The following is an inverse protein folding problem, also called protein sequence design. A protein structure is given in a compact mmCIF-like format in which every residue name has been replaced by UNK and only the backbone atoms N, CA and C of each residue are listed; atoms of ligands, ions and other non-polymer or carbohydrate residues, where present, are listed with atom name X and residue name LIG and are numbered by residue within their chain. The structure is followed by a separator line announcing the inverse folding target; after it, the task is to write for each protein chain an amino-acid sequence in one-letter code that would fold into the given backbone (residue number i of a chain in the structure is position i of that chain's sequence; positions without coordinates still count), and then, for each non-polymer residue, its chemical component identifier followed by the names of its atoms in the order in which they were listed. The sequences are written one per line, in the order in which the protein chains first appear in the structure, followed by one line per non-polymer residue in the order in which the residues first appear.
data_IF_950930255362
#
_entry.id   IF_950930255362
#
_cell.length_a   1.000
_cell.length_b   1.000
_cell.length_c   1.000
_cell.angle_alpha   90.00
_cell.angle_beta   90.00
_cell.angle_gamma   90.00
#
_symmetry.space_group_name_H-M   'P 1'
#
loop_
_entity.id
_entity.type
_entity.pdbx_description
1 polymer ?
#
# COMPACT_ATOMS: atom_id res chain seq x y z
N UNK A 1 -0.98 -11.31 -20.40
CA UNK A 1 -2.52 -11.09 -20.47
C UNK A 1 -2.92 -9.87 -19.14
N UNK A 2 -3.70 -9.19 -20.63
CA UNK A 2 -4.21 -8.12 -19.86
C UNK A 2 -5.27 -8.31 -18.54
N UNK A 3 -5.05 -7.35 -17.48
CA UNK A 3 -6.19 -7.49 -16.23
C UNK A 3 -7.33 -6.87 -16.85
N UNK A 4 -8.37 -6.84 -15.95
CA UNK A 4 -9.54 -6.23 -15.88
C UNK A 4 -9.70 -5.12 -16.17
N UNK A 5 -8.42 -4.00 -16.04
CA UNK A 5 -8.50 -2.64 -15.89
C UNK A 5 -7.53 -2.27 -17.50
N UNK A 6 -7.29 -3.75 -18.65
CA UNK A 6 -6.54 -3.30 -19.26
C UNK A 6 -4.69 -2.86 -19.47
N UNK A 7 -4.46 -3.69 -17.85
CA UNK A 7 -3.20 -3.26 -17.48
C UNK A 7 -2.45 -4.83 -18.16
N UNK A 8 -0.97 -4.65 -18.71
CA UNK A 8 -0.19 -5.77 -19.02
C UNK A 8 1.14 -6.02 -17.96
N UNK A 9 0.73 -7.19 -17.66
CA UNK A 9 1.87 -7.51 -16.54
C UNK A 9 3.31 -7.87 -17.20
N UNK A 10 4.29 -7.41 -16.32
CA UNK A 10 5.47 -7.28 -17.31
C UNK A 10 6.19 -7.64 -16.12
N UNK A 11 7.05 -8.74 -16.00
CA UNK A 11 8.01 -9.24 -15.49
C UNK A 11 7.55 -9.09 -13.77
N UNK A 12 6.89 -9.36 -13.61
CA UNK A 12 5.62 -9.43 -12.03
C UNK A 12 5.06 -7.51 -11.80
N UNK A 13 5.43 -6.95 -12.61
CA UNK A 13 4.53 -5.84 -12.46
C UNK A 13 3.25 -5.82 -13.05
N UNK A 14 2.08 -4.79 -12.66
CA UNK A 14 0.95 -4.17 -13.15
C UNK A 14 0.73 -4.10 -14.06
N UNK A 15 2.20 -3.45 -14.50
CA UNK A 15 2.05 -2.43 -16.09
C UNK A 15 2.91 -2.21 -16.71
N UNK A 16 3.60 -2.07 -18.12
CA UNK A 16 4.89 -2.03 -18.35
C UNK A 16 5.46 -0.50 -18.10
N UNK A 17 4.72 0.53 -18.11
CA UNK A 17 5.37 1.66 -17.30
C UNK A 17 5.84 1.63 -15.77
N UNK A 18 4.87 1.10 -14.98
CA UNK A 18 5.94 0.35 -13.82
C UNK A 18 7.04 -0.38 -13.49
N UNK A 19 7.19 -1.68 -14.41
CA UNK A 19 8.39 -2.14 -15.03
C UNK A 19 9.29 -1.01 -15.15
N UNK A 20 9.27 -0.42 -16.41
CA UNK A 20 10.08 0.44 -16.86
C UNK A 20 10.69 1.48 -15.97
N UNK A 21 9.41 2.19 -14.52
CA UNK A 21 10.19 2.96 -13.59
C UNK A 21 10.92 1.93 -12.45
N UNK A 22 10.87 0.95 -12.51
CA UNK A 22 11.31 -0.35 -11.75
C UNK A 22 13.15 -0.40 -11.89
N UNK A 23 13.07 -0.26 -13.24
CA UNK A 23 14.42 -0.32 -13.93
C UNK A 23 15.31 0.67 -14.13
N UNK A 24 14.51 2.20 -13.92
CA UNK A 24 15.44 3.22 -13.35
C UNK A 24 15.66 3.41 -12.33
N UNK A 25 14.73 3.05 -11.55
CA UNK A 25 15.06 3.39 -9.70
C UNK A 25 16.22 2.20 -9.80
N UNK A 26 16.04 1.11 -10.02
CA UNK A 26 17.33 0.56 -9.90
C UNK A 26 18.85 0.68 -10.16
N UNK A 27 18.81 1.01 -11.37
CA UNK A 27 20.04 2.00 -11.97
C UNK A 27 20.36 3.25 -11.28
N UNK A 28 19.52 4.33 -10.53
CA UNK A 28 19.83 5.15 -9.52
C UNK A 28 20.33 4.57 -8.24
N UNK A 29 20.21 3.52 -8.28
CA UNK A 29 20.37 2.93 -6.52
C UNK A 29 21.69 2.57 -6.75
N UNK A 30 21.58 1.94 -8.06
CA UNK A 30 23.31 1.50 -8.47
C UNK A 30 24.34 2.39 -8.49
N UNK A 31 24.17 3.58 -9.14
CA UNK A 31 24.51 4.65 -9.09
C UNK A 31 24.66 5.97 -8.04
N UNK A 32 23.94 5.36 -6.95
CA UNK A 32 24.40 5.69 -5.72
C UNK A 32 23.45 7.12 -5.27
N UNK A 33 22.04 7.85 -6.65
CA UNK A 33 21.13 8.33 -6.40
C UNK A 33 20.38 8.21 -5.12
N UNK A 34 20.07 7.12 -5.33
CA UNK A 34 18.91 6.32 -4.12
C UNK A 34 19.31 5.15 -3.36
N UNK A 35 19.08 5.13 -2.00
CA UNK A 35 19.34 4.17 -1.52
C UNK A 35 17.71 3.69 -0.82
N UNK A 36 17.97 2.56 -0.53
CA UNK A 36 16.87 1.39 0.50
C UNK A 36 15.78 1.28 -0.70
N UNK A 37 16.26 0.89 -1.52
CA UNK A 37 14.57 0.85 -2.59
C UNK A 37 13.84 -0.07 -2.46
N UNK A 38 12.60 -0.35 -1.98
CA UNK A 38 11.93 -1.00 -1.98
C UNK A 38 10.59 -1.13 -2.75
N UNK A 39 9.53 -1.82 -2.80
CA UNK A 39 8.89 -2.29 -4.05
C UNK A 39 7.72 -2.69 -3.35
N UNK A 40 6.29 -2.36 -3.79
CA UNK A 40 5.00 -2.58 -2.89
C UNK A 40 4.76 -2.78 -1.78
N UNK A 41 5.22 -1.46 -1.17
CA UNK A 41 5.38 -1.08 0.28
C UNK A 41 3.97 -0.76 0.91
N UNK A 42 3.12 -1.59 1.44
CA UNK A 42 1.95 -1.33 2.47
C UNK A 42 1.89 -0.29 4.01
N UNK A 43 0.98 0.26 3.64
CA UNK A 43 0.97 1.73 4.77
C UNK A 43 -0.30 1.13 4.99
N UNK A 44 -1.00 1.22 6.43
CA UNK A 44 -2.22 0.93 7.05
C UNK A 44 -2.99 2.24 7.29
N UNK A 45 -3.76 2.52 6.42
CA UNK A 45 -4.30 3.72 6.36
C UNK A 45 -5.80 3.81 8.22
N UNK A 46 -6.24 3.23 7.49
CA UNK A 46 -7.70 2.74 8.88
C UNK A 46 -7.18 1.23 9.75
N UNK A 47 -6.99 1.26 11.05
CA UNK A 47 -6.61 0.40 11.75
C UNK A 47 -7.72 -0.12 11.67
N UNK A 48 -7.68 -2.08 11.66
CA UNK A 48 -9.07 -3.04 11.94
C UNK A 48 -9.63 -2.83 13.05
N UNK A 49 -11.29 -2.87 12.82
CA UNK A 49 -11.92 -2.89 14.20
C UNK A 49 -12.41 -4.10 14.52
N UNK A 50 -12.18 -4.15 15.85
CA UNK A 50 -12.27 -5.93 16.82
C UNK A 50 -13.37 -5.83 17.41
N UNK A 51 -14.10 -6.86 17.49
CA UNK A 51 -15.07 -7.08 18.72
C UNK A 51 -14.86 -8.22 19.30
N UNK A 52 -15.15 -8.14 20.92
CA UNK A 52 -14.44 -9.54 21.66
C UNK A 52 -16.21 -9.86 22.20
N UNK A 53 -16.71 -11.04 21.81
CA UNK A 53 -17.80 -11.87 22.06
C UNK A 53 -17.54 -12.90 23.23
N UNK A 54 -18.45 -12.35 24.22
CA UNK A 54 -18.58 -13.35 25.26
C UNK A 54 -18.59 -14.60 25.14
N UNK A 55 -18.42 -15.35 25.89
CA UNK A 55 -18.45 -16.84 25.30
C UNK A 55 -18.25 -18.06 26.75
N UNK A 56 -19.53 -18.72 26.97
CA UNK A 56 -19.86 -19.71 27.97
C UNK A 56 -19.60 -21.24 27.74
N UNK A 57 -18.98 -21.56 28.91
CA UNK A 57 -18.84 -22.82 28.69
C UNK A 57 -20.49 -23.94 28.46
N UNK A 58 -20.56 -24.53 27.72
CA UNK A 58 -21.77 -25.49 27.73
C UNK A 58 -22.28 -26.30 28.54
N UNK A 59 -21.60 -26.79 29.30
CA UNK A 59 -21.77 -27.65 30.53
C UNK A 59 -22.18 -27.36 32.06
N UNK A 60 -21.34 -26.23 32.20
CA UNK A 60 -21.15 -25.59 33.56
C UNK A 60 -21.53 -24.02 33.17
N UNK A 61 -22.09 -23.47 32.09
CA UNK A 61 -22.48 -22.00 32.12
C UNK A 61 -21.51 -20.78 32.17
N UNK A 62 -20.25 -21.61 32.75
CA UNK A 62 -19.16 -20.57 33.26
C UNK A 62 -18.62 -19.50 31.97
N UNK A 63 -18.49 -18.31 32.43
CA UNK A 63 -17.24 -18.00 31.09
C UNK A 63 -16.15 -17.73 30.91
N UNK A 64 -15.79 -18.15 29.79
CA UNK A 64 -14.67 -18.70 29.15
C UNK A 64 -13.87 -17.39 28.51
N UNK A 65 -12.98 -17.36 28.16
CA UNK A 65 -12.17 -16.21 27.44
C UNK A 65 -13.20 -16.01 26.16
N UNK A 66 -13.29 -14.51 25.82
CA UNK A 66 -13.76 -14.12 24.67
C UNK A 66 -13.68 -14.36 23.74
N UNK A 67 -14.33 -14.70 22.53
CA UNK A 67 -13.90 -14.81 21.35
C UNK A 67 -13.40 -13.22 20.36
N UNK A 68 -12.26 -13.19 20.35
CA UNK A 68 -12.21 -11.99 19.36
C UNK A 68 -12.16 -12.22 17.30
N UNK A 69 -13.38 -11.59 17.21
CA UNK A 69 -14.27 -11.70 15.96
C UNK A 69 -13.31 -9.70 15.22
N UNK A 70 -13.08 -9.88 13.85
CA UNK A 70 -13.16 -9.16 13.19
C UNK A 70 -14.60 -8.30 12.46
N UNK A 71 -14.44 -6.84 12.37
CA UNK A 71 -15.91 -6.44 12.20
C UNK A 71 -15.47 -5.67 11.29
N UNK A 72 -14.16 -5.24 10.93
CA UNK A 72 -14.16 -4.44 9.71
C UNK A 72 -12.48 -5.01 9.62
N UNK A 73 -11.74 -4.85 8.53
CA UNK A 73 -10.52 -5.00 7.91
C UNK A 73 -10.06 -3.98 7.76
N UNK A 74 -8.54 -3.96 8.04
CA UNK A 74 -7.67 -2.42 7.77
C UNK A 74 -7.93 -2.17 6.37
N UNK A 75 -7.59 -0.64 6.16
CA UNK A 75 -7.72 -0.14 5.01
C UNK A 75 -6.56 -0.01 4.84
N UNK A 76 -5.84 -0.34 3.62
CA UNK A 76 -4.29 -0.36 3.58
C UNK A 76 -4.02 0.87 2.16
N UNK A 77 -2.89 1.55 1.49
CA UNK A 77 -2.19 1.56 0.46
C UNK A 77 -0.71 1.11 0.03
N UNK A 78 -0.67 0.45 -0.82
CA UNK A 78 0.37 -0.07 -1.13
C UNK A 78 1.09 0.81 -2.60
N UNK A 79 2.32 1.23 -1.62
CA UNK A 79 3.34 2.05 -2.85
C UNK A 79 3.93 1.19 -3.58
N UNK A 80 4.29 1.78 -4.94
CA UNK A 80 4.46 0.90 -6.04
C UNK A 80 6.05 0.90 -5.62
N UNK A 81 6.87 1.88 -5.07
CA UNK A 81 7.85 2.43 -4.89
C UNK A 81 8.35 3.33 -3.65
N UNK A 82 9.67 3.07 -2.70
CA UNK A 82 9.91 3.14 -1.54
C UNK A 82 11.41 3.77 -1.52
N UNK A 83 11.70 4.73 -1.39
CA UNK A 83 13.39 4.78 -1.24
C UNK A 83 13.65 6.07 -0.99
N UNK A 84 14.84 6.18 -0.46
CA UNK A 84 15.36 7.56 0.42
C UNK A 84 16.55 8.55 -0.97
N UNK A 85 16.00 9.53 -1.46
CA UNK A 85 17.16 10.30 -1.64
C UNK A 85 18.30 10.48 -1.23
N UNK A 86 19.61 10.03 -1.95
CA UNK A 86 20.64 10.10 -1.41
C UNK A 86 21.13 11.35 -0.83
N UNK A 87 20.52 12.37 -1.74
CA UNK A 87 21.13 13.79 -1.67
C UNK A 87 20.24 14.27 -0.13
N UNK A 88 19.25 14.74 -0.39
CA UNK A 88 18.69 15.16 0.64
C UNK A 88 18.19 14.46 1.92
N UNK A 89 18.38 13.00 1.37
CA UNK A 89 18.37 12.21 3.30
C UNK A 89 16.75 11.96 2.96
N UNK A 90 15.76 12.56 2.50
CA UNK A 90 14.25 12.25 2.38
C UNK A 90 13.52 11.07 1.78
N UNK A 91 12.65 10.13 2.55
CA UNK A 91 11.66 8.88 2.29
C UNK A 91 11.05 9.61 0.41
N UNK A 92 11.38 9.20 -0.22
CA UNK A 92 10.03 9.14 -1.46
C UNK A 92 9.05 8.19 -1.30
N UNK A 93 7.84 8.67 -1.78
CA UNK A 93 6.95 7.34 -1.91
C UNK A 93 6.05 7.46 -3.15
N UNK A 94 6.64 6.56 -4.15
CA UNK A 94 5.87 6.68 -5.49
C UNK A 94 5.01 5.66 -5.60
N UNK A 95 4.53 6.47 -6.84
CA UNK A 95 2.42 5.47 -7.36
C UNK A 95 2.97 5.97 -9.07
N UNK A 96 2.89 5.03 -9.63
CA UNK A 96 3.29 4.97 -10.56
C UNK A 96 2.13 5.19 -11.69
N UNK A 97 1.49 6.19 -12.10
CA UNK A 97 0.27 6.41 -12.50
C UNK A 97 0.37 6.26 -14.13
N UNK A 98 -0.65 5.22 -14.75
CA UNK A 98 -1.09 5.15 -16.36
C UNK A 98 -2.52 5.65 -16.44
N UNK A 99 -2.94 6.33 -15.80
CA UNK A 99 -4.72 6.62 -16.03
C UNK A 99 -5.10 7.66 -14.66
N UNK A 100 -5.98 8.64 -14.86
CA UNK A 100 -6.22 9.19 -13.93
C UNK A 100 -7.28 9.61 -14.26
N UNK A 101 -8.42 8.46 -14.07
CA UNK A 101 -9.77 8.97 -14.45
C UNK A 101 -10.77 7.39 -13.83
N UNK A 102 -11.72 7.41 -13.11
CA UNK A 102 -12.44 6.72 -12.90
C UNK A 102 -12.76 6.01 -11.92
N UNK A 103 -13.53 5.25 -11.53
CA UNK A 103 -13.63 4.69 -10.16
C UNK A 103 -11.85 3.96 -9.56
N UNK A 104 -11.46 3.82 -9.93
CA UNK A 104 -10.10 3.23 -9.43
C UNK A 104 -9.11 4.41 -8.89
N UNK A 105 -9.04 5.48 -10.28
CA UNK A 105 -8.48 6.77 -9.54
C UNK A 105 -8.94 7.70 -8.74
N UNK A 106 -9.86 7.77 -8.36
CA UNK A 106 -11.07 7.85 -7.17
C UNK A 106 -10.68 7.29 -5.91
N UNK A 107 -10.31 5.98 -6.09
CA UNK A 107 -9.92 5.46 -4.79
C UNK A 107 -8.80 5.59 -4.25
N UNK A 108 -8.13 5.66 -5.15
CA UNK A 108 -6.89 6.10 -5.06
C UNK A 108 -6.62 7.82 -4.46
N UNK A 109 -7.06 8.18 -4.78
CA UNK A 109 -7.37 10.16 -4.16
C UNK A 109 -7.58 10.17 -2.93
N UNK A 110 -8.78 9.30 -2.82
CA UNK A 110 -8.96 9.58 -1.23
C UNK A 110 -7.71 8.70 -0.36
N UNK A 111 -6.98 7.36 -0.54
CA UNK A 111 -5.91 6.89 0.09
C UNK A 111 -4.83 7.86 -0.15
N UNK A 112 -4.57 8.91 -1.25
CA UNK A 112 -3.31 9.53 -1.01
C UNK A 112 -3.86 10.82 -0.01
N UNK A 113 -4.98 11.30 0.15
CA UNK A 113 -5.00 12.10 1.45
C UNK A 113 -5.30 11.53 2.45
N UNK A 114 -5.60 10.52 2.89
CA UNK A 114 -5.25 9.61 4.05
C UNK A 114 -3.92 9.38 4.63
N UNK A 115 -2.91 9.17 3.54
CA UNK A 115 -1.17 9.07 3.24
C UNK A 115 -1.02 10.28 4.00
N UNK A 116 -1.07 11.71 3.34
CA UNK A 116 -1.14 13.10 3.55
C UNK A 116 -1.42 13.17 5.06
N UNK A 117 -2.63 12.87 5.47
CA UNK A 117 -3.55 13.43 7.07
C UNK A 117 -2.73 12.32 7.83
N UNK A 118 -2.90 10.89 7.66
CA UNK A 118 -2.44 9.80 9.16
C UNK A 118 -0.58 10.39 9.02
N UNK A 119 -0.09 10.25 7.58
CA UNK A 119 1.59 10.04 8.13
C UNK A 119 2.24 10.93 7.81
N UNK A 120 2.02 12.52 7.03
CA UNK A 120 2.63 13.48 6.49
C UNK A 120 2.63 13.13 4.86
N UNK A 121 2.68 12.20 4.14
CA UNK A 121 3.55 11.23 3.20
C UNK A 121 2.84 12.07 2.08
N UNK A 122 3.38 12.81 0.84
CA UNK A 122 2.68 13.50 -0.41
C UNK A 122 3.66 12.46 -1.25
N UNK A 123 2.51 11.33 -1.62
CA UNK A 123 3.14 10.45 -2.89
C UNK A 123 3.10 11.11 -3.64
N UNK A 124 4.64 11.13 -4.54
CA UNK A 124 5.10 11.67 -5.38
C UNK A 124 4.30 10.71 -7.35
N UNK A 125 3.89 11.57 -8.01
CA UNK A 125 2.87 10.18 -8.87
C UNK A 125 3.52 9.94 -9.97
N UNK A 126 4.10 9.38 -10.82
CA UNK A 126 5.30 9.08 -11.63
C UNK A 126 4.51 8.71 -12.99
#
# INVERSE_FOLDING_TARGET
MANKYGNVKVRGYDSKKEARRGDELRLLERAGKIRDLREQVPYELIPPVWEDIPQYHKATGRRIKDRRVIVERACKYVADFVYVDAETGETVVEDVKGYKSGPQYQLYVIKRKLMLQRYGIRIKEV
#
